data_IF_181382667025
#
_entry.id   IF_181382667025
#
_cell.length_a   1.000
_cell.length_b   1.000
_cell.length_c   1.000
_cell.angle_alpha   90.00
_cell.angle_beta   90.00
_cell.angle_gamma   90.00
#
_symmetry.space_group_name_H-M   'P 1'
#
loop_
_entity.id
_entity.type
_entity.pdbx_description
1 polymer ?
#
# COMPACT_ATOMS: atom_id res chain seq x y z
N UNK A 1 17.42 -29.39 23.56
CA UNK A 1 17.20 -28.26 21.94
C UNK A 1 17.45 -29.56 20.94
N UNK A 2 17.49 -29.30 19.44
CA UNK A 2 17.74 -30.51 18.15
C UNK A 2 19.22 -29.75 17.93
N UNK A 3 20.11 -30.39 18.05
CA UNK A 3 21.15 -29.60 17.24
C UNK A 3 21.59 -30.35 16.02
N UNK A 4 20.79 -31.27 15.46
CA UNK A 4 20.89 -31.19 14.08
C UNK A 4 19.96 -30.75 13.27
N UNK A 5 19.09 -29.48 13.72
CA UNK A 5 17.85 -28.54 13.40
C UNK A 5 17.76 -28.72 11.98
N UNK A 6 17.14 -28.92 11.03
CA UNK A 6 17.74 -28.95 9.20
C UNK A 6 17.29 -27.16 9.10
N UNK A 7 17.32 -25.87 10.16
CA UNK A 7 17.37 -24.67 9.89
C UNK A 7 18.48 -24.29 10.42
N UNK A 8 19.59 -24.47 10.87
CA UNK A 8 21.26 -24.45 10.99
C UNK A 8 22.20 -25.52 10.28
N UNK A 9 23.57 -25.63 10.59
CA UNK A 9 24.20 -26.34 10.60
C UNK A 9 24.44 -26.90 12.14
N UNK A 10 25.10 -28.26 12.21
CA UNK A 10 25.27 -28.22 13.69
C UNK A 10 25.60 -27.40 14.73
N UNK A 11 24.90 -27.22 15.66
CA UNK A 11 25.16 -26.33 16.90
C UNK A 11 24.65 -26.99 17.65
N UNK A 12 26.51 -27.18 18.43
CA UNK A 12 26.16 -28.13 20.15
C UNK A 12 26.28 -27.39 21.18
N UNK A 13 24.87 -28.17 21.95
CA UNK A 13 24.34 -27.54 23.18
C UNK A 13 23.04 -26.81 23.07
N UNK A 14 22.60 -26.20 24.09
CA UNK A 14 21.48 -25.89 24.33
C UNK A 14 21.34 -24.39 24.12
N UNK A 15 22.91 -23.74 24.92
CA UNK A 15 22.89 -22.31 24.58
C UNK A 15 23.05 -21.60 23.40
N UNK A 16 23.94 -21.97 22.90
CA UNK A 16 24.31 -21.82 21.45
C UNK A 16 23.20 -21.78 20.27
N UNK A 17 22.30 -22.64 20.59
CA UNK A 17 20.53 -23.24 19.85
C UNK A 17 20.25 -22.27 20.04
N UNK A 18 20.41 -21.26 21.65
CA UNK A 18 19.20 -20.72 21.42
C UNK A 18 19.52 -19.02 21.44
N UNK A 19 20.71 -18.58 21.28
CA UNK A 19 21.07 -17.86 20.80
C UNK A 19 21.24 -17.48 19.32
N UNK A 20 21.62 -18.76 18.72
CA UNK A 20 21.17 -18.88 16.94
C UNK A 20 19.81 -18.41 16.78
N UNK A 21 18.78 -18.64 17.99
CA UNK A 21 17.29 -18.38 17.51
C UNK A 21 17.32 -16.66 17.91
N UNK A 22 17.87 -16.18 18.86
CA UNK A 22 17.88 -14.57 19.08
C UNK A 22 18.30 -14.19 17.79
N UNK A 23 19.45 -14.79 17.08
CA UNK A 23 20.15 -13.87 16.25
C UNK A 23 19.58 -13.87 14.83
N UNK A 24 18.79 -15.16 14.78
CA UNK A 24 18.40 -15.05 12.92
C UNK A 24 16.72 -14.75 13.27
N UNK A 25 15.80 -14.95 14.33
CA UNK A 25 14.25 -14.25 14.20
C UNK A 25 14.80 -13.50 15.25
N UNK A 26 15.67 -12.32 16.10
CA UNK A 26 15.66 -11.11 16.08
C UNK A 26 13.81 -10.62 16.69
N UNK A 27 13.40 -9.87 16.12
CA UNK A 27 11.91 -9.19 16.56
C UNK A 27 10.63 -10.31 16.44
N UNK A 28 10.75 -11.35 16.03
CA UNK A 28 10.00 -12.45 15.25
C UNK A 28 9.45 -13.33 17.06
N UNK A 29 10.65 -13.46 17.44
CA UNK A 29 10.69 -14.14 18.82
C UNK A 29 10.46 -13.35 19.57
N UNK A 30 10.90 -11.96 19.74
CA UNK A 30 9.55 -11.69 21.20
C UNK A 30 8.41 -11.46 20.63
N UNK A 31 7.80 -11.38 19.57
CA UNK A 31 6.15 -11.24 19.14
C UNK A 31 6.02 -12.66 19.17
N UNK A 32 6.70 -13.65 19.32
CA UNK A 32 6.10 -15.09 19.63
C UNK A 32 6.23 -15.11 21.11
N UNK A 33 7.09 -14.68 21.76
CA UNK A 33 7.24 -14.45 23.06
C UNK A 33 5.90 -13.70 23.81
N UNK A 34 5.14 -12.64 23.21
CA UNK A 34 4.08 -11.84 23.44
C UNK A 34 3.01 -12.41 23.33
N UNK A 35 2.98 -13.50 21.93
CA UNK A 35 1.89 -14.09 21.98
C UNK A 35 1.44 -15.56 22.93
N UNK A 36 2.63 -16.29 23.26
CA UNK A 36 2.66 -16.96 24.26
C UNK A 36 2.24 -16.55 25.88
N UNK A 37 2.92 -15.23 25.91
CA UNK A 37 2.47 -14.84 27.57
C UNK A 37 0.60 -14.33 27.63
N UNK A 38 0.70 -14.09 26.08
CA UNK A 38 -0.93 -13.11 26.12
C UNK A 38 -1.84 -13.91 26.45
N UNK A 39 -1.87 -15.48 25.41
CA UNK A 39 -2.80 -16.78 25.20
C UNK A 39 -2.33 -18.06 24.90
N UNK A 40 -1.08 -18.20 25.91
CA UNK A 40 -0.88 -19.49 26.48
C UNK A 40 -0.25 -20.26 25.52
N UNK A 41 0.03 -21.26 25.22
CA UNK A 41 0.63 -22.29 24.45
C UNK A 41 -0.53 -22.95 23.54
N UNK A 42 0.21 -23.22 22.36
CA UNK A 42 -1.34 -24.05 21.41
C UNK A 42 -1.45 -25.31 21.54
N UNK A 43 -3.30 -25.46 22.26
CA UNK A 43 -3.33 -26.73 21.95
C UNK A 43 -3.83 -27.93 20.50
N UNK A 44 -3.66 -27.07 19.61
CA UNK A 44 -3.63 -28.02 18.34
C UNK A 44 -2.22 -28.16 17.97
N UNK A 45 -1.07 -27.28 18.15
CA UNK A 45 0.11 -27.54 17.81
C UNK A 45 0.76 -27.85 18.57
N UNK A 46 0.86 -28.95 18.95
CA UNK A 46 1.59 -29.74 19.96
C UNK A 46 3.38 -29.82 19.79
N UNK A 47 4.18 -30.06 20.34
CA UNK A 47 5.23 -29.93 20.58
C UNK A 47 6.06 -32.07 20.19
N UNK A 48 7.02 -31.88 19.09
CA UNK A 48 6.96 -33.13 18.69
C UNK A 48 8.45 -33.04 19.49
N UNK A 49 8.47 -34.41 20.22
CA UNK A 49 9.96 -34.65 20.91
C UNK A 49 10.02 -36.35 20.34
N UNK A 50 11.82 -36.78 20.50
CA UNK A 50 12.27 -38.19 20.55
C UNK A 50 12.91 -38.33 21.82
N UNK A 51 13.05 -39.60 22.64
CA UNK A 51 14.08 -39.80 23.43
C UNK A 51 15.38 -39.79 23.19
N UNK A 52 16.53 -38.83 24.32
CA UNK A 52 17.75 -39.27 23.93
C UNK A 52 17.85 -40.53 24.01
N UNK A 53 18.87 -41.00 23.52
CA UNK A 53 19.87 -42.52 23.34
C UNK A 53 20.40 -42.52 24.87
N UNK A 54 20.14 -43.24 25.84
CA UNK A 54 20.67 -43.61 26.90
C UNK A 54 21.00 -42.82 28.20
N UNK A 55 20.13 -41.80 27.81
CA UNK A 55 19.70 -40.74 28.56
C UNK A 55 18.42 -40.72 29.10
N UNK A 56 17.62 -41.00 30.35
CA UNK A 56 16.60 -41.58 30.85
C UNK A 56 16.21 -39.67 30.70
N UNK A 57 14.81 -39.75 30.57
CA UNK A 57 13.95 -38.37 30.92
C UNK A 57 14.64 -37.36 30.28
N UNK A 58 15.20 -37.13 29.23
CA UNK A 58 15.76 -36.54 27.97
C UNK A 58 15.14 -36.52 26.90
N UNK A 59 15.17 -35.46 26.19
CA UNK A 59 14.40 -35.57 25.06
C UNK A 59 14.41 -34.39 24.11
N UNK A 60 14.90 -34.74 22.97
CA UNK A 60 15.50 -33.79 21.86
C UNK A 60 14.10 -33.40 20.77
N UNK A 61 13.74 -32.36 20.64
CA UNK A 61 12.45 -31.43 20.08
C UNK A 61 12.54 -30.96 18.34
N UNK A 62 12.08 -32.39 18.13
CA UNK A 62 11.88 -32.62 16.50
C UNK A 62 11.01 -31.37 15.71
N UNK A 63 9.77 -31.16 16.39
CA UNK A 63 9.23 -30.05 15.70
C UNK A 63 8.74 -29.27 17.36
N UNK A 64 9.04 -27.65 16.93
CA UNK A 64 8.55 -26.92 17.78
C UNK A 64 9.21 -25.95 18.14
N UNK A 65 10.54 -26.33 18.07
CA UNK A 65 11.98 -25.73 18.75
C UNK A 65 12.15 -24.16 18.62
N UNK A 66 11.33 -23.32 17.78
CA UNK A 66 11.09 -21.73 17.99
C UNK A 66 10.34 -21.52 19.67
N UNK A 67 9.32 -22.33 19.74
CA UNK A 67 8.42 -22.15 20.67
C UNK A 67 9.00 -22.85 21.95
N UNK A 68 9.93 -23.56 21.87
CA UNK A 68 10.63 -24.25 23.22
C UNK A 68 11.90 -23.27 23.48
N UNK A 69 12.21 -22.57 22.36
CA UNK A 69 13.64 -22.25 22.39
C UNK A 69 12.74 -20.40 23.10
N UNK A 70 11.73 -20.20 23.00
CA UNK A 70 10.45 -18.89 23.45
C UNK A 70 10.61 -18.67 24.74
N UNK A 71 9.66 -20.17 25.09
CA UNK A 71 9.32 -20.86 26.63
C UNK A 71 10.90 -20.90 27.25
N UNK A 72 11.74 -21.41 27.02
CA UNK A 72 13.00 -21.39 27.82
C UNK A 72 13.81 -19.66 28.35
N UNK A 73 13.75 -18.88 26.99
CA UNK A 73 14.32 -17.61 26.92
C UNK A 73 13.04 -17.17 28.15
N UNK A 74 12.20 -16.84 28.03
CA UNK A 74 11.06 -16.13 28.90
C UNK A 74 10.85 -16.42 30.03
N UNK A 75 11.16 -18.27 30.63
CA UNK A 75 11.60 -18.69 32.01
C UNK A 75 12.88 -18.14 32.51
N UNK A 76 13.93 -17.91 32.05
CA UNK A 76 15.30 -17.63 32.24
C UNK A 76 15.91 -16.91 31.02
N UNK A 77 15.58 -15.59 31.30
CA UNK A 77 16.26 -14.44 30.63
C UNK A 77 18.03 -14.56 30.45
N UNK A 78 18.51 -14.97 31.17
CA UNK A 78 20.13 -14.93 31.49
C UNK A 78 20.68 -16.10 30.57
N UNK A 79 19.91 -16.89 29.44
CA UNK A 79 19.90 -17.73 28.66
C UNK A 79 20.38 -17.27 28.06
N UNK A 80 20.06 -15.85 27.36
CA UNK A 80 20.28 -15.04 26.21
C UNK A 80 21.64 -14.07 26.22
N UNK A 81 22.42 -13.95 25.23
CA UNK A 81 23.94 -13.72 25.84
C UNK A 81 23.86 -12.48 25.49
N UNK A 82 23.17 -12.20 24.25
CA UNK A 82 22.61 -10.53 23.90
C UNK A 82 22.38 -9.81 24.90
N UNK A 83 22.63 -8.72 25.96
CA UNK A 83 22.54 -7.79 27.05
C UNK A 83 20.91 -6.89 26.58
N UNK A 84 20.96 -6.41 25.15
CA UNK A 84 19.34 -5.74 24.58
C UNK A 84 18.55 -6.50 24.28
N UNK A 85 18.72 -7.37 23.58
CA UNK A 85 17.45 -8.22 23.61
C UNK A 85 17.33 -9.02 25.06
N UNK A 86 18.10 -9.26 26.06
CA UNK A 86 17.54 -9.83 27.34
C UNK A 86 16.82 -9.10 28.22
N UNK A 87 16.93 -7.45 27.76
CA UNK A 87 16.09 -6.44 28.52
C UNK A 87 14.75 -6.44 27.59
N UNK A 88 15.08 -6.99 26.28
CA UNK A 88 13.38 -6.93 25.80
C UNK A 88 12.67 -8.24 25.53
N UNK A 89 13.34 -9.12 26.36
CA UNK A 89 12.47 -10.26 26.70
C UNK A 89 12.03 -10.20 28.33
N UNK A 90 12.85 -9.59 29.60
CA UNK A 90 12.73 -9.31 30.79
C UNK A 90 11.33 -8.02 30.48
N UNK A 91 11.19 -7.26 28.88
CA UNK A 91 10.03 -6.06 29.53
C UNK A 91 9.08 -7.14 28.68
N UNK A 92 8.83 -8.42 28.70
CA UNK A 92 7.35 -9.38 27.96
C UNK A 92 6.74 -9.48 29.61
N UNK A 93 5.93 -8.65 29.40
CA UNK A 93 4.64 -8.99 30.31
C UNK A 93 4.36 -10.50 30.81
N UNK A 94 4.29 -11.55 31.11
CA UNK A 94 4.11 -12.46 31.39
C UNK A 94 3.18 -12.71 32.37
N UNK A 95 1.89 -13.15 32.05
CA UNK A 95 0.82 -13.83 32.67
C UNK A 95 1.10 -14.70 33.80
N UNK A 96 0.45 -14.69 34.77
CA UNK A 96 0.79 -15.77 35.94
C UNK A 96 -0.01 -17.52 35.04
N UNK A 97 -0.80 -16.82 33.48
CA UNK A 97 -0.99 -18.20 33.49
C UNK A 97 -0.54 -18.70 32.64
N UNK A 98 0.76 -18.65 32.26
CA UNK A 98 1.81 -18.98 31.21
C UNK A 98 2.23 -19.94 31.84
N UNK A 99 1.78 -21.38 31.73
CA UNK A 99 2.57 -22.52 32.25
C UNK A 99 3.75 -22.77 30.92
N UNK A 100 4.96 -23.00 31.65
CA UNK A 100 6.37 -23.30 31.13
C UNK A 100 6.42 -24.87 31.22
N UNK A 101 5.35 -26.04 31.68
CA UNK A 101 4.99 -27.29 30.87
C UNK A 101 4.89 -27.62 29.83
N UNK A 102 4.94 -28.33 28.41
CA UNK A 102 4.53 -28.59 27.56
C UNK A 102 4.42 -29.84 27.32
N UNK A 103 2.72 -29.55 26.76
CA UNK A 103 2.35 -30.87 26.51
C UNK A 103 3.04 -31.07 25.07
N UNK A 104 3.83 -33.01 24.54
CA UNK A 104 4.39 -32.96 24.17
C UNK A 104 3.82 -34.30 23.47
N UNK A 105 3.71 -34.54 22.27
CA UNK A 105 3.96 -35.66 21.31
C UNK A 105 5.18 -36.66 21.30
N UNK A 106 5.49 -37.90 22.10
CA UNK A 106 6.65 -38.74 21.61
C UNK A 106 6.41 -39.34 21.51
N UNK A 107 7.71 -39.79 20.03
CA UNK A 107 7.41 -40.77 19.07
C UNK A 107 9.39 -41.27 18.88
N UNK A 108 9.42 -42.56 18.95
CA UNK A 108 10.22 -43.26 19.03
C UNK A 108 10.97 -43.53 17.49
N UNK A 109 10.09 -43.96 16.46
CA UNK A 109 10.67 -44.44 15.15
C UNK A 109 10.49 -43.23 14.46
N UNK A 110 11.94 -42.76 13.62
CA UNK A 110 12.81 -41.99 13.17
C UNK A 110 12.04 -41.38 11.82
N UNK A 111 11.63 -42.74 11.52
CA UNK A 111 10.84 -42.73 10.08
C UNK A 111 9.32 -42.12 10.05
N UNK A 112 8.75 -42.05 11.46
CA UNK A 112 7.53 -41.46 11.50
C UNK A 112 7.67 -39.92 11.56
N UNK A 113 9.08 -39.74 12.66
CA UNK A 113 9.55 -38.09 13.15
C UNK A 113 9.51 -37.70 11.55
N UNK A 114 10.01 -38.34 10.62
CA UNK A 114 10.50 -38.06 9.31
C UNK A 114 9.42 -37.91 8.76
N UNK A 115 8.68 -38.41 8.70
CA UNK A 115 7.28 -37.82 7.67
C UNK A 115 6.45 -37.05 8.24
N UNK A 116 6.57 -36.91 10.06
CA UNK A 116 5.25 -35.34 10.25
C UNK A 116 5.90 -34.59 9.73
N UNK A 117 7.71 -34.69 10.02
CA UNK A 117 8.41 -33.01 9.45
C UNK A 117 7.93 -32.61 8.25
N UNK A 118 8.00 -34.06 7.22
CA UNK A 118 7.60 -33.75 6.07
C UNK A 118 6.74 -32.93 5.46
N UNK A 119 5.60 -33.58 6.40
CA UNK A 119 4.22 -33.06 5.91
C UNK A 119 4.06 -31.45 6.61
N UNK A 120 4.46 -31.12 7.43
CA UNK A 120 4.63 -29.74 8.32
C UNK A 120 5.56 -29.07 7.50
N UNK A 121 6.77 -29.15 6.99
CA UNK A 121 7.49 -28.11 6.62
C UNK A 121 7.74 -28.49 4.94
N UNK A 122 7.35 -29.39 3.92
CA UNK A 122 7.69 -29.48 2.25
C UNK A 122 6.67 -29.12 2.03
N UNK A 123 5.86 -28.41 2.42
CA UNK A 123 4.35 -27.66 2.02
C UNK A 123 3.59 -28.79 1.30
N UNK A 124 2.51 -28.26 0.51
CA UNK A 124 1.35 -28.69 -0.11
C UNK A 124 1.43 -30.38 -0.61
N UNK A 125 2.40 -30.55 -1.33
CA UNK A 125 2.82 -32.68 -1.52
C UNK A 125 1.84 -32.72 -2.25
N UNK A 126 1.03 -31.89 -3.31
CA UNK A 126 0.07 -32.25 -4.43
C UNK A 126 -0.89 -32.79 -3.13
N UNK A 127 -1.57 -32.07 -2.01
CA UNK A 127 -2.34 -32.00 -1.54
C UNK A 127 -2.21 -32.85 -0.12
N UNK A 128 -1.00 -34.01 -0.14
CA UNK A 128 -0.58 -34.47 1.20
C UNK A 128 -0.34 -33.53 2.83
N UNK A 129 0.21 -32.77 2.13
CA UNK A 129 1.40 -31.65 3.77
C UNK A 129 0.36 -30.47 3.50
N UNK A 130 0.73 -29.55 4.41
CA UNK A 130 0.07 -28.39 5.11
C UNK A 130 -0.27 -27.02 3.36
N UNK A 131 -1.08 -27.16 3.12
CA UNK A 131 -1.26 -25.48 2.55
C UNK A 131 -1.74 -24.03 3.33
N UNK A 132 -0.61 -23.26 2.68
CA UNK A 132 -1.06 -21.79 3.68
C UNK A 132 -2.61 -21.78 2.83
N UNK A 133 -3.21 -20.91 3.67
CA UNK A 133 -4.24 -19.72 3.56
C UNK A 133 -3.65 -18.53 2.39
N UNK A 134 -4.21 -18.40 1.11
CA UNK A 134 -3.69 -17.48 0.81
C UNK A 134 -4.70 -15.93 1.43
N UNK A 135 -4.59 -15.16 0.44
CA UNK A 135 -5.03 -13.75 1.30
C UNK A 135 -6.55 -14.00 1.42
N UNK A 136 -7.17 -14.23 0.77
CA UNK A 136 -8.50 -14.41 0.76
C UNK A 136 -9.03 -14.71 1.93
N UNK A 137 -8.78 -16.50 2.52
CA UNK A 137 -8.82 -17.02 3.52
C UNK A 137 -8.43 -16.27 4.25
N UNK A 138 -7.57 -15.77 4.78
CA UNK A 138 -6.91 -14.99 5.58
C UNK A 138 -7.74 -13.84 5.81
N UNK A 139 -8.44 -12.72 4.96
CA UNK A 139 -9.08 -11.94 5.60
C UNK A 139 -10.99 -12.10 6.00
N UNK A 140 -11.29 -13.05 5.22
CA UNK A 140 -12.57 -14.04 5.62
C UNK A 140 -12.26 -14.76 7.29
N UNK A 141 -11.27 -15.43 7.49
CA UNK A 141 -10.99 -15.46 9.13
C UNK A 141 -11.04 -14.22 9.89
N UNK A 142 -9.86 -13.36 9.28
CA UNK A 142 -10.19 -11.65 10.46
C UNK A 142 -11.29 -11.31 10.39
N UNK A 143 -12.15 -11.34 8.97
CA UNK A 143 -13.56 -10.56 9.52
C UNK A 143 -14.36 -11.26 10.43
N UNK A 144 -14.47 -12.88 10.59
CA UNK A 144 -15.71 -13.02 11.34
C UNK A 144 -15.18 -13.02 12.77
N UNK A 145 -13.61 -12.84 12.67
CA UNK A 145 -13.36 -13.04 14.66
C UNK A 145 -12.57 -11.64 14.87
N UNK A 146 -12.81 -10.36 13.96
CA UNK A 146 -12.10 -9.48 14.44
C UNK A 146 -12.26 -8.34 13.69
N UNK A 147 -13.78 -8.14 13.18
CA UNK A 147 -14.61 -7.13 12.16
C UNK A 147 -13.38 -6.38 11.31
N UNK A 148 -12.05 -7.18 11.19
CA UNK A 148 -10.82 -6.11 10.36
C UNK A 148 -11.60 -6.96 9.01
N UNK A 149 -11.50 -5.88 8.08
CA UNK A 149 -11.37 -6.68 6.57
C UNK A 149 -10.53 -6.01 5.44
N UNK A 150 -9.29 -6.69 5.33
CA UNK A 150 -8.07 -5.66 4.74
C UNK A 150 -8.77 -5.62 2.82
N UNK A 151 -9.62 -6.55 2.89
CA UNK A 151 -10.07 -6.76 0.86
C UNK A 151 -11.29 -6.43 1.21
N UNK A 152 -12.27 -6.00 1.69
CA UNK A 152 -13.31 -5.56 1.88
C UNK A 152 -13.55 -5.05 0.31
N UNK A 153 -13.05 -4.20 -0.35
CA UNK A 153 -13.62 -3.42 -1.69
C UNK A 153 -13.19 -4.35 -2.97
N UNK A 154 -12.92 -5.11 -2.79
CA UNK A 154 -11.61 -6.40 -4.23
C UNK A 154 -12.94 -7.58 -3.61
N UNK A 155 -13.29 -8.24 -2.21
CA UNK A 155 -14.22 -8.63 -2.56
C UNK A 155 -15.92 -7.98 -2.90
N UNK A 156 -16.38 -7.47 -2.37
CA UNK A 156 -17.55 -6.55 -2.52
C UNK A 156 -17.27 -6.17 -4.56
N UNK A 157 -16.54 -6.12 -5.10
CA UNK A 157 -16.45 -5.67 -6.74
C UNK A 157 -16.72 -7.27 -6.75
N UNK A 158 -16.19 -8.61 -6.55
CA UNK A 158 -16.15 -9.67 -7.30
C UNK A 158 -17.55 -9.91 -6.61
N UNK A 159 -18.24 -9.65 -6.00
CA UNK A 159 -19.76 -9.89 -5.77
C UNK A 159 -20.09 -9.70 -6.25
N UNK A 160 -20.21 -8.32 -6.76
CA UNK A 160 -20.90 -7.49 -7.28
C UNK A 160 -21.33 -8.10 -8.57
N UNK A 161 -19.63 -8.08 -9.36
CA UNK A 161 -19.99 -8.62 -10.47
C UNK A 161 -20.42 -9.99 -11.31
N UNK A 162 -20.21 -10.76 -9.84
CA UNK A 162 -21.12 -12.19 -9.86
C UNK A 162 -22.25 -12.51 -9.73
N UNK A 163 -23.03 -11.48 -8.87
CA UNK A 163 -24.69 -11.07 -8.89
C UNK A 163 -24.72 -10.25 -10.17
N UNK A 164 -24.70 -9.95 -10.93
CA UNK A 164 -24.82 -9.18 -11.87
C UNK A 164 -24.41 -9.74 -13.71
N UNK A 165 -23.81 -10.73 -13.52
CA UNK A 165 -23.55 -12.12 -14.46
C UNK A 165 -22.12 -11.47 -15.26
N UNK A 166 -20.94 -10.42 -14.91
CA UNK A 166 -19.72 -9.60 -15.50
C UNK A 166 -18.95 -10.51 -15.66
N UNK A 167 -18.91 -12.02 -14.70
CA UNK A 167 -17.59 -12.79 -14.39
C UNK A 167 -18.53 -13.93 -14.30
N UNK A 168 -17.87 -14.90 -14.80
CA UNK A 168 -18.02 -16.89 -13.97
C UNK A 168 -17.24 -17.00 -12.91
N UNK A 169 -17.85 -17.93 -12.53
CA UNK A 169 -17.24 -18.47 -10.96
C UNK A 169 -16.07 -19.00 -11.23
N UNK A 170 -15.12 -19.08 -12.01
CA UNK A 170 -14.06 -20.03 -12.96
C UNK A 170 -12.88 -17.86 -12.81
N UNK A 171 -13.48 -16.75 -12.98
CA UNK A 171 -12.62 -16.07 -13.23
C UNK A 171 -13.09 -15.24 -11.87
N UNK A 172 -13.71 -15.34 -11.18
CA UNK A 172 -13.89 -15.20 -10.27
C UNK A 172 -12.85 -15.88 -8.56
N UNK A 173 -12.41 -17.44 -9.04
CA UNK A 173 -11.83 -17.84 -8.22
C UNK A 173 -10.42 -17.55 -8.70
N UNK A 174 -10.18 -17.55 -9.99
CA UNK A 174 -8.73 -16.51 -10.43
C UNK A 174 -8.88 -15.31 -9.57
N UNK A 175 -9.48 -14.30 -9.69
CA UNK A 175 -9.54 -12.72 -8.83
C UNK A 175 -9.34 -13.16 -7.40
N UNK A 176 -9.26 -14.22 -6.92
CA UNK A 176 -9.17 -14.63 -5.39
C UNK A 176 -8.20 -14.62 -5.41
N UNK A 177 -7.22 -15.86 -5.85
CA UNK A 177 -5.75 -16.15 -6.27
C UNK A 177 -4.90 -14.18 -6.04
N UNK A 178 -5.49 -13.99 -6.75
CA UNK A 178 -4.73 -12.15 -7.56
C UNK A 178 -5.63 -10.94 -6.40
N UNK A 179 -6.18 -10.95 -5.02
CA UNK A 179 -6.89 -10.28 -4.73
C UNK A 179 -5.77 -9.12 -4.01
N UNK A 180 -4.76 -9.29 -3.92
CA UNK A 180 -3.85 -8.23 -3.11
C UNK A 180 -3.41 -7.43 -4.20
N UNK A 181 -3.36 -7.81 -5.73
CA UNK A 181 -3.34 -7.06 -7.00
C UNK A 181 -4.03 -6.05 -7.57
N UNK A 182 -5.24 -6.80 -7.38
CA UNK A 182 -7.15 -6.29 -7.34
C UNK A 182 -6.99 -5.11 -6.64
N UNK A 183 -6.86 -5.10 -5.13
CA UNK A 183 -6.81 -4.34 -4.02
C UNK A 183 -5.91 -2.89 -4.43
N UNK A 184 -4.76 -3.47 -4.67
CA UNK A 184 -3.73 -2.41 -5.16
C UNK A 184 -4.44 -1.40 -6.02
N UNK A 185 -5.31 -1.75 -7.30
CA UNK A 185 -6.03 -1.22 -8.04
C UNK A 185 -7.22 -0.60 -7.70
N UNK A 186 -7.72 -1.26 -7.45
CA UNK A 186 -9.41 -0.43 -6.38
C UNK A 186 -8.88 0.17 -5.46
N UNK A 187 -7.68 0.75 -4.88
CA UNK A 187 -7.56 1.21 -4.00
C UNK A 187 -6.92 3.07 -4.69
N UNK A 188 -6.48 2.93 -6.14
CA UNK A 188 -5.92 4.02 -6.62
C UNK A 188 -7.10 4.97 -7.15
N UNK A 189 -6.61 6.21 -7.32
CA UNK A 189 -7.74 7.29 -7.41
C UNK A 189 -7.57 7.03 -9.18
N UNK A 190 -7.06 6.95 -9.70
CA UNK A 190 -7.18 6.46 -11.63
C UNK A 190 -8.81 5.74 -11.63
N UNK A 191 -8.61 4.41 -10.76
CA UNK A 191 -9.50 3.59 -10.67
C UNK A 191 -10.86 3.92 -10.40
N UNK A 192 -11.19 4.94 -9.15
CA UNK A 192 -11.74 5.11 -9.49
C UNK A 192 -12.49 6.57 -9.30
N UNK A 193 -11.60 7.37 -10.34
CA UNK A 193 -12.23 8.23 -11.44
C UNK A 193 -12.97 7.50 -12.64
N UNK A 194 -12.18 6.57 -13.03
CA UNK A 194 -12.84 6.06 -14.30
C UNK A 194 -13.57 5.26 -13.63
N UNK A 195 -13.51 4.31 -12.59
CA UNK A 195 -15.16 3.68 -12.69
C UNK A 195 -16.04 3.90 -11.55
N UNK A 196 -16.01 5.56 -11.50
CA UNK A 196 -16.91 6.38 -10.97
C UNK A 196 -17.42 5.92 -9.87
N UNK A 197 -16.30 5.50 -8.93
CA UNK A 197 -16.84 5.01 -7.04
C UNK A 197 -15.78 5.76 -6.38
N UNK A 198 -17.18 5.41 -5.15
CA UNK A 198 -16.82 6.57 -4.08
C UNK A 198 -16.59 5.57 -2.82
N UNK A 199 -15.88 5.41 -1.95
CA UNK A 199 -15.91 4.40 -0.29
C UNK A 199 -16.13 5.50 0.79
N UNK A 200 -17.08 5.09 0.82
CA UNK A 200 -18.08 5.43 2.91
C UNK A 200 -18.28 4.63 3.39
N UNK A 201 -18.06 4.80 4.27
CA UNK A 201 -18.49 4.14 5.25
C UNK A 201 -18.83 2.70 5.34
N UNK A 202 -17.42 1.99 4.00
CA UNK A 202 -17.15 0.82 4.07
C UNK A 202 -18.59 0.25 2.94
N UNK A 203 -18.97 1.10 2.38
CA UNK A 203 -19.70 1.06 0.92
C UNK A 203 -19.71 1.35 -0.16
N UNK A 204 -19.81 1.50 -1.30
CA UNK A 204 -19.55 1.73 -2.69
C UNK A 204 -20.92 2.68 -3.07
N UNK A 205 -20.39 3.79 -3.14
CA UNK A 205 -21.04 4.93 -3.94
C UNK A 205 -20.85 4.84 -5.56
N UNK A 206 -21.80 4.84 -6.44
CA UNK A 206 -21.75 5.22 -7.73
C UNK A 206 -21.86 6.88 -8.37
N UNK A 207 -20.68 7.15 -8.85
CA UNK A 207 -20.92 8.67 -9.35
C UNK A 207 -21.41 8.41 -10.90
N UNK A 208 -20.99 7.76 -11.54
CA UNK A 208 -21.57 6.92 -12.80
C UNK A 208 -22.59 6.64 -13.25
N UNK A 209 -23.49 6.23 -14.57
CA UNK A 209 -24.21 5.57 -14.52
C UNK A 209 -23.99 4.00 -14.43
N UNK A 210 -25.12 3.38 -13.41
CA UNK A 210 -24.32 1.85 -13.31
C UNK A 210 -24.29 0.88 -14.48
N UNK A 211 -24.91 1.27 -15.58
CA UNK A 211 -24.50 0.31 -16.55
C UNK A 211 -22.90 0.69 -17.83
N UNK A 212 -22.74 2.10 -17.33
CA UNK A 212 -21.24 2.06 -17.65
C UNK A 212 -20.26 1.30 -16.74
N UNK A 213 -20.62 1.85 -15.27
CA UNK A 213 -20.10 1.33 -14.17
C UNK A 213 -19.72 -0.35 -15.03
N UNK A 214 -20.57 -1.01 -15.11
CA UNK A 214 -20.49 -2.52 -14.61
C UNK A 214 -20.37 -2.84 -16.06
N UNK A 215 -19.96 -2.00 -17.70
CA UNK A 215 -19.48 -2.30 -18.75
C UNK A 215 -17.60 -2.33 -18.10
N UNK A 216 -17.63 -1.07 -17.24
CA UNK A 216 -16.20 -0.85 -17.11
C UNK A 216 -15.65 -1.90 -15.90
N UNK A 217 -16.67 -2.27 -14.93
CA UNK A 217 -15.79 -3.07 -14.17
C UNK A 217 -15.42 -4.33 -14.67
N UNK A 218 -16.68 -4.98 -15.70
CA UNK A 218 -16.38 -6.08 -16.34
C UNK A 218 -15.17 -6.26 -16.96
N UNK A 219 -14.84 -5.17 -17.84
CA UNK A 219 -13.54 -5.62 -18.55
C UNK A 219 -12.64 -5.33 -17.95
N UNK A 220 -12.26 -4.89 -16.60
CA UNK A 220 -11.44 -4.47 -15.80
C UNK A 220 -10.85 -6.29 -14.89
N UNK A 221 -11.96 -6.90 -14.67
CA UNK A 221 -11.91 -8.15 -14.30
C UNK A 221 -11.94 -9.21 -15.22
N UNK A 222 -12.45 -9.44 -16.28
CA UNK A 222 -11.99 -10.06 -16.99
C UNK A 222 -10.61 -10.01 -17.54
N UNK A 223 -9.86 -8.93 -17.50
CA UNK A 223 -8.53 -8.93 -17.90
C UNK A 223 -7.65 -9.26 -16.75
N UNK A 224 -7.91 -8.43 -15.56
CA UNK A 224 -7.15 -9.21 -14.37
C UNK A 224 -7.21 -10.77 -14.21
N UNK A 225 -8.65 -11.23 -14.69
CA UNK A 225 -8.59 -13.15 -14.51
C UNK A 225 -8.26 -13.72 -15.79
N UNK A 226 -7.77 -13.24 -16.52
CA UNK A 226 -6.89 -13.96 -17.81
C UNK A 226 -5.89 -14.76 -17.40
N UNK A 227 -5.64 -16.26 -17.21
CA UNK A 227 -4.54 -17.25 -17.65
C UNK A 227 -2.83 -16.43 -17.10
N UNK A 228 -2.90 -15.25 -18.44
CA UNK A 228 -1.46 -14.80 -18.82
C UNK A 228 -1.01 -13.95 -17.73
N UNK A 229 -2.45 -13.24 -17.35
CA UNK A 229 -2.41 -11.77 -17.11
C UNK A 229 -1.12 -11.39 -15.48
N UNK A 230 -0.60 -10.65 -16.31
CA UNK A 230 1.05 -10.31 -15.03
C UNK A 230 0.96 -9.21 -14.09
N UNK A 231 1.17 -9.49 -13.15
CA UNK A 231 0.96 -8.34 -11.72
C UNK A 231 1.80 -7.17 -12.20
N UNK A 232 2.47 -7.33 -12.98
CA UNK A 232 2.92 -5.69 -13.37
C UNK A 232 2.87 -4.71 -13.99
N UNK A 233 1.81 -5.13 -15.02
CA UNK A 233 0.78 -4.39 -15.73
C UNK A 233 -0.16 -3.55 -14.77
N UNK A 234 -0.33 -4.00 -13.58
CA UNK A 234 -1.12 -3.18 -12.31
C UNK A 234 0.08 -2.32 -10.93
N UNK A 235 1.36 -2.73 -11.52
CA UNK A 235 2.19 -2.37 -10.50
C UNK A 235 2.35 -1.33 -10.06
N UNK A 236 2.92 -0.21 -10.48
CA UNK A 236 3.42 1.23 -10.58
C UNK A 236 1.98 2.16 -10.96
N UNK A 237 2.17 3.21 -10.97
CA UNK A 237 0.80 4.33 -11.19
C UNK A 237 0.37 3.97 -12.39
N UNK A 238 1.96 4.36 -13.15
CA UNK A 238 1.90 3.93 -14.89
C UNK A 238 1.18 3.29 -15.46
N UNK A 239 1.49 1.88 -14.94
CA UNK A 239 1.27 0.42 -15.89
C UNK A 239 -0.23 0.56 -15.23
N UNK A 240 -1.10 1.04 -14.12
CA UNK A 240 -2.10 1.02 -13.59
C UNK A 240 -3.05 2.45 -14.16
N UNK A 241 -2.56 3.21 -15.15
CA UNK A 241 -2.94 4.25 -15.66
C UNK A 241 -2.90 3.42 -17.23
N UNK A 242 -2.34 3.24 -17.91
CA UNK A 242 -1.88 2.97 -19.28
C UNK A 242 -2.64 1.71 -19.49
N UNK A 243 -3.07 0.63 -18.28
CA UNK A 243 -3.83 -0.61 -18.08
C UNK A 243 -5.78 0.20 -18.16
N UNK A 244 -5.74 1.03 -17.14
CA UNK A 244 -6.89 1.71 -17.49
C UNK A 244 -7.68 2.58 -18.58
N UNK A 245 -6.55 2.86 -19.45
CA UNK A 245 -6.49 3.79 -20.19
C UNK A 245 -7.31 2.69 -21.62
N UNK A 246 -6.42 1.27 -21.54
CA UNK A 246 -6.89 0.28 -22.00
C UNK A 246 -8.22 -0.37 -22.11
N UNK A 247 -8.31 -0.51 -21.25
CA UNK A 247 -10.09 -1.06 -20.11
C UNK A 247 -11.01 0.22 -21.30
N UNK A 248 -11.12 1.44 -21.01
CA UNK A 248 -11.76 2.43 -21.56
C UNK A 248 -12.16 2.71 -23.04
N UNK A 249 -11.07 2.29 -23.57
CA UNK A 249 -10.89 2.31 -25.26
C UNK A 249 -11.55 1.03 -25.61
N UNK A 250 -11.24 -0.40 -25.09
CA UNK A 250 -12.02 -1.35 -25.47
C UNK A 250 -13.53 -1.32 -25.21
N UNK A 251 -13.77 -0.82 -24.00
CA UNK A 251 -15.23 -0.53 -23.63
C UNK A 251 -16.05 0.52 -24.58
N UNK A 252 -15.58 1.70 -25.58
CA UNK A 252 -15.95 2.01 -26.61
C UNK A 252 -15.94 1.30 -27.46
N UNK A 253 -14.77 0.82 -28.03
CA UNK A 253 -14.99 -0.06 -29.08
C UNK A 253 -16.27 -1.62 -29.11
N UNK A 254 -16.28 -1.87 -27.72
CA UNK A 254 -17.38 -3.05 -27.28
C UNK A 254 -18.84 -2.28 -27.61
N UNK A 255 -19.08 -0.55 -27.52
CA UNK A 255 -20.22 -0.27 -27.64
C UNK A 255 -20.60 0.27 -28.98
N UNK A 256 -19.69 0.63 -29.83
CA UNK A 256 -19.47 0.69 -31.17
C UNK A 256 -19.88 -0.85 -32.27
N UNK A 257 -19.59 -2.05 -31.80
CA UNK A 257 -19.62 -3.18 -32.23
C UNK A 257 -20.94 -4.03 -31.66
N UNK A 258 -21.90 -3.24 -30.93
CA UNK A 258 -23.36 -3.73 -30.57
C UNK A 258 -24.63 -3.19 -31.48
N UNK A 259 -23.83 -2.33 -32.71
CA UNK A 259 -24.77 -2.06 -33.60
C UNK A 259 -24.82 -2.77 -34.92
N UNK A 260 -26.02 -3.30 -34.76
CA UNK A 260 -26.67 -4.10 -35.60
C UNK A 260 -26.83 -3.51 -37.31
N UNK A 261 -25.93 -3.77 -38.34
CA UNK A 261 -26.25 -3.01 -39.86
C UNK A 261 -24.78 -2.51 -40.34
N UNK A 262 -24.24 -3.47 -41.17
CA UNK A 262 -24.88 -3.98 -42.75
C UNK A 262 -23.93 -5.03 -42.92
N UNK A 263 -24.35 -6.57 -43.12
CA UNK A 263 -24.07 -7.39 -44.11
C UNK A 263 -24.23 -7.17 -45.31
N UNK A 264 -23.02 -6.39 -45.88
CA UNK A 264 -22.66 -6.56 -47.37
C UNK A 264 -21.78 -7.05 -47.75
N UNK A 265 -22.42 -8.24 -48.57
CA UNK A 265 -21.76 -9.70 -49.31
C UNK A 265 -20.96 -9.33 -50.12
N UNK A 266 -20.04 -9.57 -50.43
CA UNK A 266 -18.95 -9.62 -51.65
C UNK A 266 -19.33 -10.79 -52.67
N UNK A 267 -19.97 -10.73 -53.16
CA UNK A 267 -19.54 -11.94 -55.16
C UNK A 267 -20.17 -10.90 -56.12
N UNK A 268 -19.46 -10.96 -57.42
CA UNK A 268 -19.28 -9.68 -58.25
C UNK A 268 -20.28 -9.76 -59.30
N UNK A 269 -19.90 -9.10 -60.16
CA UNK A 269 -20.36 -8.63 -61.67
C UNK A 269 -21.88 -7.85 -61.55
N UNK A 270 -21.61 -6.33 -62.85
CA UNK A 270 -21.17 -6.03 -63.71
C UNK A 270 -23.35 -5.86 -64.15
N UNK A 271 -23.68 -4.87 -64.69
CA UNK A 271 -24.50 -4.00 -65.34
C UNK A 271 -25.90 -3.01 -65.00
N UNK A 272 -25.53 -1.99 -65.13
CA UNK A 272 -26.40 -0.85 -65.37
C UNK A 272 -27.56 -0.94 -66.49
N UNK A 273 -29.19 -0.55 -66.91
CA UNK A 273 -29.59 0.10 -65.55
C UNK A 273 -31.40 0.03 -66.58
N UNK A 274 -31.98 0.21 -65.41
CA UNK A 274 -33.50 0.21 -65.91
C UNK A 274 -34.58 1.06 -64.81
N UNK A 275 -35.20 1.71 -65.63
CA UNK A 275 -36.38 2.85 -64.87
C UNK A 275 -37.30 2.30 -64.07
N UNK A 276 -38.43 2.57 -63.48
CA UNK A 276 -39.26 2.98 -63.56
C UNK A 276 -40.34 3.21 -62.10
N UNK A 277 -40.59 4.25 -61.80
CA UNK A 277 -41.46 4.86 -60.49
C UNK A 277 -42.82 4.58 -60.61
N UNK A 278 -43.83 4.33 -59.54
CA UNK A 278 -43.94 4.22 -57.96
C UNK A 278 -45.63 4.19 -57.63
N UNK A 279 -45.30 3.95 -56.58
CA UNK A 279 -46.60 3.78 -56.12
C UNK A 279 -46.50 3.35 -54.21
N UNK A 280 -46.88 4.23 -53.28
CA UNK A 280 -47.50 3.89 -51.99
C UNK A 280 -47.34 3.15 -51.04
N UNK A 281 -46.54 3.80 -49.65
CA UNK A 281 -46.89 3.68 -48.22
C UNK A 281 -46.18 2.67 -47.47
N UNK A 282 -46.27 3.10 -46.20
CA UNK A 282 -45.64 4.43 -45.29
C UNK A 282 -44.59 4.25 -44.28
N UNK A 283 -44.09 5.07 -44.23
CA UNK A 283 -42.99 5.42 -42.98
C UNK A 283 -43.34 4.49 -41.66
N UNK A 284 -42.41 4.49 -41.11
CA UNK A 284 -42.05 4.60 -39.86
C UNK A 284 -40.25 4.81 -39.68
N UNK A 285 -40.58 6.56 -39.73
CA UNK A 285 -39.39 7.07 -39.33
C UNK A 285 -40.08 8.00 -38.38
N UNK A 286 -39.66 7.42 -36.64
CA UNK A 286 -39.63 8.16 -35.85
C UNK A 286 -38.95 7.24 -34.37
N UNK A 287 -38.39 6.03 -35.05
CA UNK A 287 -37.77 4.95 -33.98
C UNK A 287 -35.85 5.16 -33.70
N UNK A 288 -35.98 5.24 -35.40
CA UNK A 288 -34.64 5.28 -34.99
C UNK A 288 -33.52 6.50 -35.13
N UNK A 289 -33.96 7.54 -34.94
CA UNK A 289 -33.41 8.93 -34.36
C UNK A 289 -33.04 9.24 -32.62
N UNK A 290 -33.94 8.25 -32.07
CA UNK A 290 -33.68 8.86 -30.43
C UNK A 290 -33.17 7.50 -30.12
N UNK A 291 -32.53 6.39 -30.90
CA UNK A 291 -31.88 5.57 -30.04
C UNK A 291 -29.93 5.79 -30.97
N UNK A 292 -30.31 6.66 -31.70
CA UNK A 292 -28.74 7.16 -32.20
C UNK A 292 -28.14 8.09 -31.30
N UNK A 293 -29.04 9.26 -31.13
CA UNK A 293 -28.47 10.31 -29.78
C UNK A 293 -28.36 9.88 -28.25
N UNK A 294 -28.91 8.48 -27.70
CA UNK A 294 -28.72 8.18 -26.58
C UNK A 294 -27.06 7.00 -26.75
N UNK A 295 -27.14 6.43 -28.04
CA UNK A 295 -25.59 5.84 -28.06
C UNK A 295 -24.33 6.65 -27.90
N UNK A 296 -24.57 8.13 -28.69
CA UNK A 296 -23.89 8.84 -28.88
C UNK A 296 -23.65 9.34 -27.55
N UNK A 297 -24.16 10.03 -26.76
CA UNK A 297 -24.32 10.50 -25.33
C UNK A 297 -23.70 9.68 -24.41
N UNK A 298 -24.03 8.13 -24.64
CA UNK A 298 -23.08 7.21 -23.68
C UNK A 298 -21.67 6.82 -24.14
N UNK A 299 -21.52 6.58 -25.28
CA UNK A 299 -20.07 6.57 -25.96
C UNK A 299 -19.30 8.01 -25.13
N UNK A 300 -20.09 9.35 -25.70
CA UNK A 300 -18.86 10.70 -24.78
C UNK A 300 -19.19 10.46 -23.52
N UNK A 301 -19.62 9.61 -22.63
CA UNK A 301 -19.74 9.64 -21.24
C UNK A 301 -18.61 8.59 -21.09
N UNK A 302 -18.32 7.22 -21.81
CA UNK A 302 -17.33 6.57 -21.58
C UNK A 302 -16.13 7.10 -21.87
N UNK A 303 -15.90 8.17 -22.64
CA UNK A 303 -14.67 8.78 -23.20
C UNK A 303 -14.30 9.79 -22.16
N UNK A 304 -15.27 10.15 -21.35
CA UNK A 304 -14.92 11.14 -20.12
C UNK A 304 -14.43 10.34 -19.13
N UNK A 305 -14.56 9.16 -19.04
CA UNK A 305 -14.00 8.01 -17.67
C UNK A 305 -12.46 7.74 -18.24
N UNK A 306 -11.62 8.00 -19.66
CA UNK A 306 -10.28 7.98 -19.35
C UNK A 306 -9.70 8.79 -18.10
N UNK A 307 -8.63 7.94 -17.74
CA UNK A 307 -7.91 8.49 -16.60
C UNK A 307 -6.78 10.21 -16.86
N UNK A 308 -7.04 10.68 -16.28
CA UNK A 308 -6.35 12.12 -16.83
C UNK A 308 -4.90 11.81 -16.07
N UNK A 309 -4.24 11.81 -16.76
CA UNK A 309 -2.24 11.80 -16.32
C UNK A 309 -2.34 12.76 -15.67
N UNK A 310 -2.17 12.42 -14.23
CA UNK A 310 -1.55 13.37 -13.44
C UNK A 310 0.21 13.66 -13.49
N UNK A 311 0.65 15.12 -14.17
CA UNK A 311 2.04 15.21 -14.63
C UNK A 311 2.86 14.37 -13.90
N UNK A 312 3.72 13.45 -14.43
CA UNK A 312 4.54 12.85 -14.14
C UNK A 312 5.39 13.91 -13.03
N UNK A 313 5.70 13.32 -12.09
CA UNK A 313 7.21 14.30 -11.43
C UNK A 313 8.46 13.72 -12.20
N UNK A 314 9.15 14.63 -12.38
CA UNK A 314 10.33 14.43 -13.31
C UNK A 314 11.28 13.57 -12.86
N UNK A 315 12.02 12.34 -13.21
CA UNK A 315 12.75 11.46 -12.54
C UNK A 315 14.14 12.28 -11.54
N UNK A 316 14.21 12.24 -10.12
CA UNK A 316 14.67 12.67 -9.48
C UNK A 316 15.99 12.75 -9.79
N UNK A 317 16.79 11.53 -10.26
CA UNK A 317 18.08 11.44 -10.87
C UNK A 317 18.68 12.38 -11.93
N UNK A 318 17.88 12.98 -12.68
CA UNK A 318 17.35 13.43 -14.34
C UNK A 318 17.05 15.09 -14.16
N UNK A 319 16.73 15.06 -12.87
CA UNK A 319 16.37 16.57 -12.66
C UNK A 319 17.10 17.42 -11.51
N UNK A 320 17.52 18.73 -12.17
CA UNK A 320 18.28 19.67 -11.64
C UNK A 320 17.53 21.01 -10.88
N UNK A 321 16.28 20.16 -10.02
CA UNK A 321 15.58 21.22 -9.80
C UNK A 321 15.03 20.97 -8.81
N UNK A 322 15.16 21.70 -7.20
CA UNK A 322 14.21 21.13 -6.22
C UNK A 322 12.90 20.87 -5.78
N UNK A 323 12.41 21.78 -6.92
CA UNK A 323 10.75 22.10 -6.50
C UNK A 323 10.49 21.23 -8.11
N UNK A 324 9.17 20.51 -7.81
CA UNK A 324 8.80 19.44 -8.84
C UNK A 324 7.36 20.35 -9.84
N UNK A 325 6.70 20.94 -8.90
CA UNK A 325 5.84 21.52 -9.31
C UNK A 325 5.48 22.49 -8.61
N UNK A 326 4.90 23.97 -9.39
CA UNK A 326 4.91 25.52 -8.75
C UNK A 326 4.30 25.33 -7.05
N UNK A 327 4.96 26.06 -6.40
CA UNK A 327 4.05 26.64 -5.18
C UNK A 327 3.54 28.21 -5.80
N UNK A 328 2.42 28.22 -5.16
CA UNK A 328 1.42 29.41 -5.54
C UNK A 328 1.68 30.56 -3.77
N UNK A 329 2.57 31.21 -3.66
CA UNK A 329 2.30 31.87 -2.52
C UNK A 329 2.39 33.15 -2.55
N UNK A 330 0.90 33.99 -1.98
CA UNK A 330 0.30 35.09 -2.09
C UNK A 330 1.51 35.87 -2.36
N UNK A 331 1.01 37.29 -3.18
CA UNK A 331 1.78 38.67 -3.09
C UNK A 331 1.88 38.76 -1.70
N UNK A 332 0.97 38.79 -1.20
CA UNK A 332 1.32 39.83 0.12
C UNK A 332 2.34 39.39 1.00
N UNK A 333 2.92 38.21 0.45
CA UNK A 333 3.79 37.43 1.06
C UNK A 333 5.25 37.53 0.04
N UNK A 334 5.61 38.39 0.25
CA UNK A 334 6.71 39.14 -0.97
C UNK A 334 7.99 38.52 -0.81
N UNK A 335 8.68 37.96 0.70
CA UNK A 335 9.57 37.76 1.21
C UNK A 335 9.36 36.01 0.87
N UNK A 336 8.24 35.42 1.30
CA UNK A 336 8.86 34.14 0.66
C UNK A 336 8.35 33.92 -0.56
N UNK A 337 7.43 34.27 -1.63
CA UNK A 337 7.58 34.26 -2.70
C UNK A 337 9.22 35.05 -3.74
N UNK A 338 9.82 35.40 -2.93
CA UNK A 338 11.25 36.22 -3.47
C UNK A 338 11.83 34.65 -3.19
N UNK A 339 12.08 34.31 -2.39
CA UNK A 339 12.72 33.44 -2.04
C UNK A 339 12.88 31.89 -2.44
N UNK A 340 11.15 31.61 -3.02
CA UNK A 340 11.00 30.49 -3.11
C UNK A 340 11.56 30.43 -4.99
N UNK A 341 11.30 32.23 -5.56
CA UNK A 341 11.58 32.10 -7.05
C UNK A 341 13.25 31.83 -7.21
N UNK A 342 13.56 32.80 -6.19
CA UNK A 342 15.54 32.10 -6.06
C UNK A 342 15.69 31.17 -6.07
N UNK A 343 15.23 29.92 -5.03
CA UNK A 343 15.65 28.36 -5.18
C UNK A 343 15.06 27.96 -6.73
N UNK A 344 14.15 28.27 -6.90
CA UNK A 344 13.56 27.42 -8.38
C UNK A 344 13.92 27.69 -9.58
N UNK A 345 15.21 28.96 -9.33
CA UNK A 345 15.90 29.52 -10.27
C UNK A 345 17.42 28.60 -10.56
N UNK A 346 17.84 28.61 -9.58
CA UNK A 346 18.44 28.08 -9.20
C UNK A 346 19.21 26.20 -9.67
N UNK A 347 20.38 25.60 -9.81
CA UNK A 347 20.61 24.29 -10.27
C UNK A 347 21.01 24.11 -9.19
N UNK A 348 20.47 22.99 -8.71
CA UNK A 348 21.14 21.70 -7.59
C UNK A 348 22.71 20.88 -7.72
N UNK A 349 22.91 20.32 -9.32
CA UNK A 349 24.13 20.59 -9.61
C UNK A 349 24.78 21.67 -9.19
N UNK A 350 24.67 22.68 -9.52
CA UNK A 350 25.53 23.88 -9.08
C UNK A 350 25.43 24.76 -8.21
N UNK A 351 24.42 24.87 -7.12
CA UNK A 351 23.69 25.37 -5.77
C UNK A 351 23.94 24.41 -4.63
N UNK A 352 24.10 23.30 -4.66
CA UNK A 352 23.10 22.46 -4.04
C UNK A 352 23.06 22.17 -2.21
N UNK A 353 23.79 23.51 -2.17
CA UNK A 353 24.39 23.28 -0.54
C UNK A 353 23.22 24.98 -0.29
N UNK A 354 23.55 25.93 -1.32
CA UNK A 354 22.65 27.25 -1.05
C UNK A 354 21.22 26.95 -1.32
N UNK A 355 20.72 25.98 -2.13
CA UNK A 355 19.41 25.19 -2.30
C UNK A 355 18.97 24.70 -1.17
N UNK A 356 19.49 24.01 -0.39
CA UNK A 356 19.37 23.07 0.97
C UNK A 356 18.92 24.21 2.01
N UNK A 357 19.98 25.11 1.97
CA UNK A 357 19.76 26.26 3.17
C UNK A 357 18.50 27.09 2.62
N UNK A 358 18.53 27.89 1.33
CA UNK A 358 17.44 28.47 1.60
C UNK A 358 16.02 27.75 1.47
N UNK A 359 15.76 26.53 1.03
CA UNK A 359 15.31 25.39 1.58
C UNK A 359 14.25 25.27 2.79
N UNK A 360 15.45 25.39 3.19
CA UNK A 360 15.11 24.87 4.62
C UNK A 360 14.78 26.57 5.35
N UNK A 361 14.92 27.67 4.98
CA UNK A 361 14.89 28.82 5.56
C UNK A 361 13.49 29.14 5.00
N UNK A 362 12.83 28.60 3.64
CA UNK A 362 11.53 28.54 3.03
C UNK A 362 10.35 27.74 4.17
N UNK A 363 10.24 26.63 4.27
CA UNK A 363 10.05 26.02 5.30
C UNK A 363 9.83 26.53 6.62
N UNK A 364 10.71 26.94 6.99
CA UNK A 364 10.72 27.92 8.51
C UNK A 364 9.77 28.87 8.42
N UNK A 365 10.34 29.80 7.15
CA UNK A 365 8.83 31.12 7.26
C UNK A 365 7.59 30.48 7.23
N UNK A 366 7.43 29.93 5.84
CA UNK A 366 6.05 29.21 5.57
C UNK A 366 5.35 28.75 6.60
N UNK A 367 6.09 27.31 7.60
CA UNK A 367 5.36 27.56 8.73
C UNK A 367 4.93 28.35 9.83
N UNK A 368 5.79 29.36 10.14
CA UNK A 368 5.97 30.29 10.83
C UNK A 368 4.14 30.98 10.57
N UNK A 369 4.46 31.81 9.11
CA UNK A 369 3.39 32.36 8.94
C UNK A 369 2.18 31.73 8.93
N UNK A 370 2.26 30.37 8.71
CA UNK A 370 0.80 29.41 8.65
C UNK A 370 0.44 29.77 10.04
N UNK A 371 0.87 29.30 11.08
CA UNK A 371 0.67 29.42 12.68
C UNK A 371 0.21 30.34 13.24
N UNK A 372 0.71 31.46 12.58
CA UNK A 372 0.25 33.14 12.78
C UNK A 372 -1.25 33.57 12.46
N UNK A 373 -0.99 32.66 10.95
CA UNK A 373 -2.21 32.95 10.04
C UNK A 373 -4.24 32.52 10.66
N UNK A 374 -3.68 31.02 11.13
CA UNK A 374 -4.21 30.08 11.67
C UNK A 374 -4.89 30.54 13.10
N UNK A 375 -3.60 31.44 14.18
CA UNK A 375 -4.05 31.38 15.44
C UNK A 375 -3.76 30.35 16.10
N UNK A 376 -2.11 29.51 15.85
CA UNK A 376 -2.35 27.70 16.15
C UNK A 376 -1.97 28.19 17.93
N UNK A 377 -2.47 27.82 18.69
CA UNK A 377 -2.13 27.51 19.84
C UNK A 377 -0.56 26.67 20.48
N UNK A 378 0.62 26.99 20.72
CA UNK A 378 1.37 25.89 20.99
C UNK A 378 2.47 26.46 21.98
N UNK A 379 1.84 27.21 23.18
CA UNK A 379 1.84 27.97 24.26
C UNK A 379 3.23 26.64 25.18
N UNK A 380 2.80 25.61 25.24
CA UNK A 380 3.39 24.47 26.15
C UNK A 380 4.95 24.14 24.65
N UNK A 381 4.76 24.67 23.74
CA UNK A 381 6.21 24.19 22.92
C UNK A 381 7.21 25.36 22.06
N UNK A 382 6.99 26.65 23.22
CA UNK A 382 7.79 27.74 22.90
C UNK A 382 8.88 27.65 24.15
N UNK A 383 10.03 28.03 23.33
CA UNK A 383 11.34 27.79 24.44
C UNK A 383 11.19 29.05 25.39
N UNK A 384 12.35 29.36 26.26
CA UNK A 384 12.22 30.72 26.98
C UNK A 384 12.62 32.08 26.49
N UNK A 385 12.77 32.11 25.27
CA UNK A 385 12.83 33.05 23.89
C UNK A 385 11.59 33.29 23.31
N UNK A 386 10.55 32.50 23.81
CA UNK A 386 8.78 32.59 22.91
C UNK A 386 9.03 31.82 21.64
N UNK A 387 10.41 31.42 21.11
CA UNK A 387 10.06 30.79 19.44
C UNK A 387 9.82 28.88 20.08
N UNK A 388 9.15 28.68 18.31
CA UNK A 388 8.80 27.17 18.74
C UNK A 388 9.88 26.44 17.53
N UNK A 389 10.34 25.46 17.63
CA UNK A 389 11.01 24.86 17.04
C UNK A 389 10.81 24.35 15.63
N UNK A 390 11.55 24.17 14.70
CA UNK A 390 10.89 24.00 13.48
C UNK A 390 10.86 22.46 13.31
N UNK A 391 10.99 21.46 14.20
CA UNK A 391 10.30 19.82 14.04
C UNK A 391 8.65 20.42 14.83
N UNK A 392 8.54 21.40 15.52
CA UNK A 392 7.48 21.15 16.30
C UNK A 392 6.29 22.20 15.29
N UNK A 393 6.97 23.78 14.43
CA UNK A 393 5.99 23.98 13.71
C UNK A 393 5.48 23.19 12.56
N UNK A 394 6.62 22.11 12.37
CA UNK A 394 6.05 21.21 11.20
C UNK A 394 5.02 20.41 11.40
N UNK A 395 4.98 19.82 13.16
CA UNK A 395 4.32 19.10 13.60
C UNK A 395 2.65 19.52 13.79
N UNK A 396 2.80 20.57 14.25
CA UNK A 396 1.40 22.09 14.48
C UNK A 396 0.83 21.72 12.99
N UNK A 397 1.77 22.10 12.13
CA UNK A 397 0.45 22.65 10.86
C UNK A 397 0.47 21.27 10.18
N UNK A 398 1.17 19.91 10.34
CA UNK A 398 0.56 18.95 9.37
C UNK A 398 -0.32 18.40 10.42
N UNK A 399 -0.61 18.65 11.75
CA UNK A 399 -1.88 18.16 12.23
C UNK A 399 -2.79 18.84 11.88
N UNK A 400 -2.68 20.52 11.66
CA UNK A 400 -4.19 21.47 11.49
C UNK A 400 -4.32 21.26 10.30
N UNK A 401 -3.71 20.84 9.03
CA UNK A 401 -3.58 20.60 7.70
C UNK A 401 -4.75 19.37 7.80
N UNK A 402 -4.08 18.56 8.38
CA UNK A 402 -5.12 17.16 8.06
C UNK A 402 -6.50 17.71 8.72
N UNK A 403 -6.72 18.02 9.71
CA UNK A 403 -7.61 18.07 10.55
C UNK A 403 -9.14 18.84 9.87
N UNK A 404 -7.96 19.92 9.09
CA UNK A 404 -8.95 20.80 7.86
C UNK A 404 -9.15 20.42 6.71
N UNK A 405 -8.90 18.90 6.47
CA UNK A 405 -8.75 17.93 5.26
C UNK A 405 -8.15 18.28 4.06
N UNK A 406 -6.93 19.05 3.93
CA UNK A 406 -5.88 19.74 3.19
C UNK A 406 -5.14 18.71 3.06
N UNK A 407 -4.29 17.58 3.95
CA UNK A 407 -3.66 16.53 3.95
C UNK A 407 -4.16 15.51 3.72
N UNK A 408 -3.49 14.24 3.29
CA UNK A 408 -3.76 12.98 3.63
C UNK A 408 -3.52 12.09 4.95
N UNK A 409 -3.70 11.81 5.27
CA UNK A 409 -3.59 10.75 6.55
C UNK A 409 -2.39 9.70 6.36
N UNK A 410 -1.88 9.30 5.25
CA UNK A 410 -0.57 9.10 5.02
C UNK A 410 0.75 10.15 4.88
N UNK A 411 0.27 11.31 4.37
CA UNK A 411 0.92 12.44 4.62
C UNK A 411 1.66 12.68 5.45
N UNK A 412 0.37 13.02 6.83
CA UNK A 412 0.48 13.27 7.55
C UNK A 412 0.90 11.58 8.30
N UNK A 413 1.15 10.72 8.48
CA UNK A 413 1.78 9.78 8.85
C UNK A 413 3.38 9.85 8.86
N UNK A 414 3.55 10.30 6.81
CA UNK A 414 5.08 10.29 6.88
C UNK A 414 5.97 11.14 7.93
N UNK A 415 5.17 12.69 7.47
CA UNK A 415 5.37 14.00 8.65
C UNK A 415 5.11 13.36 9.86
N UNK A 416 4.55 12.38 10.62
CA UNK A 416 4.61 12.89 12.54
C UNK A 416 5.53 11.22 12.73
N UNK A 417 5.73 9.82 11.79
CA UNK A 417 5.64 8.79 12.26
C UNK A 417 7.17 8.56 11.40
N UNK A 418 7.98 8.99 11.02
CA UNK A 418 9.03 8.89 10.17
C UNK A 418 10.23 9.75 9.66
N UNK A 419 10.34 10.36 9.08
CA UNK A 419 10.82 11.66 8.23
C UNK A 419 11.34 12.82 9.05
N UNK A 420 10.33 14.06 9.60
CA UNK A 420 10.73 14.69 10.57
C UNK A 420 11.23 14.26 11.88
N UNK A 421 10.39 13.44 12.30
CA UNK A 421 10.63 13.35 14.03
C UNK A 421 11.79 12.29 14.27
N UNK A 422 13.00 11.60 13.24
CA UNK A 422 14.18 10.87 13.03
C UNK A 422 15.46 12.00 12.73
N UNK A 423 16.11 11.85 13.67
CA UNK A 423 17.21 12.78 13.07
C UNK A 423 18.11 12.36 12.31
N UNK A 424 18.50 10.90 12.05
CA UNK A 424 18.90 10.05 11.21
C UNK A 424 17.96 10.37 9.81
N UNK A 425 16.88 10.44 9.34
CA UNK A 425 15.95 10.80 8.71
C UNK A 425 16.59 12.23 7.05
N UNK A 426 16.68 12.15 6.38
CA UNK A 426 17.06 13.03 5.30
C UNK A 426 16.33 13.48 5.10
N UNK A 427 15.11 13.64 5.51
CA UNK A 427 13.59 14.79 5.65
C UNK A 427 13.92 15.51 6.77
N UNK A 428 14.19 15.14 8.14
CA UNK A 428 14.52 15.81 9.32
C UNK A 428 14.52 17.45 9.25
N UNK A 429 14.24 18.11 10.21
CA UNK A 429 14.62 19.68 10.25
C UNK A 429 16.77 19.02 10.69
N UNK A 430 16.95 18.56 11.28
CA UNK A 430 18.19 17.86 11.74
C UNK A 430 19.19 17.96 10.47
N UNK A 431 18.64 16.95 9.40
CA UNK A 431 19.54 16.82 8.48
C UNK A 431 19.53 18.02 7.39
N UNK A 432 18.52 18.66 6.96
CA UNK A 432 18.72 19.85 6.21
C UNK A 432 19.82 20.79 6.73
N UNK A 433 19.76 20.87 8.19
CA UNK A 433 21.22 21.72 8.73
C UNK A 433 22.11 20.89 9.25
N UNK A 434 22.09 19.23 8.62
CA UNK A 434 23.71 18.41 8.29
C UNK A 434 23.91 18.75 7.05
N UNK A 435 23.32 18.91 6.09
CA UNK A 435 23.83 19.40 4.94
C UNK A 435 25.02 20.49 5.13
N UNK A 436 25.00 21.35 6.12
CA UNK A 436 25.77 22.30 6.12
C UNK A 436 27.17 22.27 7.12
N UNK A 437 27.27 21.31 8.09
CA UNK A 437 28.09 20.87 9.14
C UNK A 437 28.39 19.17 9.54
N UNK A 438 27.86 18.52 7.97
CA UNK A 438 28.57 17.17 8.26
C UNK A 438 29.80 17.17 6.97
N UNK A 439 30.81 16.79 8.03
CA UNK A 439 31.93 16.07 7.03
C UNK A 439 31.51 14.67 6.39
N UNK A 440 30.43 14.25 6.23
CA UNK A 440 30.04 12.86 5.89
C UNK A 440 28.86 13.52 4.56
N UNK A 441 29.10 12.81 3.77
CA UNK A 441 28.41 13.28 2.15
C UNK A 441 26.87 12.62 2.24
N UNK A 442 26.16 14.00 2.46
CA UNK A 442 24.13 13.85 2.34
C UNK A 442 23.95 14.40 0.56
N UNK A 443 24.13 12.72 -0.24
CA UNK A 443 23.80 13.63 -2.01
C UNK A 443 22.55 14.41 -1.69
N UNK A 444 22.61 14.82 -3.08
CA UNK A 444 21.67 15.57 -3.41
C UNK A 444 20.28 14.57 -4.17
N UNK A 445 20.34 13.55 -4.20
CA UNK A 445 19.50 12.46 -4.56
C UNK A 445 18.81 12.42 -2.94
N UNK A 446 19.62 12.61 -2.08
CA UNK A 446 19.04 12.32 -0.79
C UNK A 446 18.01 13.47 -0.40
N UNK A 447 18.29 14.96 -0.82
CA UNK A 447 17.67 15.74 -0.66
C UNK A 447 16.46 15.94 -1.64
N UNK A 448 16.65 15.69 -2.69
CA UNK A 448 15.28 15.71 -3.20
C UNK A 448 14.20 14.54 -3.19
N UNK A 449 14.69 13.16 -1.94
CA UNK A 449 13.87 12.22 -1.44
C UNK A 449 13.22 13.13 -0.80
N UNK A 450 13.64 13.62 0.29
CA UNK A 450 13.52 14.31 1.58
C UNK A 450 12.24 15.18 1.17
N UNK A 451 12.48 16.30 0.07
CA UNK A 451 11.77 17.06 -0.67
C UNK A 451 10.17 16.79 -1.13
N UNK A 452 10.25 15.60 -1.88
CA UNK A 452 9.17 14.92 -2.30
C UNK A 452 8.52 14.23 -1.25
N UNK A 453 8.88 13.43 -0.61
CA UNK A 453 8.40 12.82 0.48
C UNK A 453 7.47 13.55 1.59
N UNK A 454 7.74 14.81 1.89
CA UNK A 454 7.39 15.85 3.03
C UNK A 454 7.17 16.96 2.72
N UNK A 455 8.42 17.78 2.24
CA UNK A 455 8.35 19.19 2.07
C UNK A 455 7.79 20.01 0.79
N UNK A 456 7.28 19.57 -0.45
CA UNK A 456 7.18 19.64 -1.32
C UNK A 456 5.31 20.21 -1.08
N UNK A 457 4.18 19.12 -0.90
CA UNK A 457 3.14 19.03 -0.77
C UNK A 457 2.74 19.35 0.43
N UNK A 458 3.66 19.23 1.47
CA UNK A 458 3.38 20.09 3.08
C UNK A 458 3.16 21.64 2.65
N UNK A 459 4.19 22.59 2.19
CA UNK A 459 4.38 23.77 1.59
C UNK A 459 3.41 24.17 0.72
N UNK A 460 2.84 23.34 -0.50
CA UNK A 460 1.74 23.48 -1.47
C UNK A 460 0.39 23.46 -0.41
N UNK A 461 0.31 22.34 -0.13
CA UNK A 461 -1.11 22.88 0.82
C UNK A 461 -1.05 23.90 2.20
N UNK A 462 -0.13 24.41 2.48
CA UNK A 462 0.50 25.16 3.60
C UNK A 462 -0.38 26.27 3.14
N UNK A 463 0.29 27.00 1.60
CA UNK A 463 0.04 28.01 1.03
C UNK A 463 -1.44 28.09 0.28
N UNK A 464 -1.93 26.80 -0.11
CA UNK A 464 -3.18 26.67 -0.70
C UNK A 464 -4.18 27.30 0.25
N UNK A 465 -3.89 27.07 1.65
CA UNK A 465 -5.05 26.88 2.50
C UNK A 465 -4.37 28.69 3.09
N UNK A 466 -3.43 29.24 3.13
CA UNK A 466 -3.18 30.68 4.00
C UNK A 466 -4.31 31.90 2.63
N UNK A 467 -3.39 31.07 1.43
CA UNK A 467 -4.43 32.01 -0.35
C UNK A 467 -6.10 32.09 0.41
N UNK A 468 -6.47 31.11 0.62
CA UNK A 468 -7.85 30.84 0.94
C UNK A 468 -8.47 31.58 1.87
N UNK A 469 -7.57 31.18 3.12
CA UNK A 469 -7.88 32.16 4.69
C UNK A 469 -7.86 33.80 4.20
N UNK A 470 -7.01 34.28 3.52
CA UNK A 470 -6.70 35.44 2.90
C UNK A 470 -7.86 36.29 2.29
N UNK A 471 -8.83 35.29 1.61
CA UNK A 471 -9.71 35.54 0.86
C UNK A 471 -8.95 35.70 -0.86
N UNK A 472 -7.95 35.59 -1.12
CA UNK A 472 -7.74 35.70 -2.45
C UNK A 472 -7.89 34.84 -3.52
N UNK A 473 -8.62 34.29 -3.43
CA UNK A 473 -9.14 32.84 -4.52
C UNK A 473 -8.22 33.07 -5.78
#
# INVERSE_FOLDING_TARGET
MDEENPRHDKINGQREILNWHVEHLGSKLILLMRSLAENGQSDIDKVLVTPVREVADKYVVKEGNRRVAALKLLHDPSLCDDELFRRRIESVNVSDQLSFDIDCVNIKDQRRVAWLMGLRHLGEQGGVGTSKWGAVEKDRHTQDVLGGNRYWRSLYFIDYAKAHGLITDQQAARLNDRITTLDRLISNKDFKSTLGVVYKDRNVVLVIPEDIHRLLLGSVLEQISLPDFRVKEVYDSDNKFDFLTRVVEQAKLAQEKTVPGSVGKSGPEEGSPGAKDPAHSPNPATADQGTKSAQEEKAKLIEKQLPKKTRKDPDPAKRDKLFIGSITIPSVESKCSRLYNQIDSLKLSEHGLVVACAARALVDISMQIYIEEFSLDAADKKNRFGQISLPDMIKICAEHLFSSGHISKDLKGSILSGEVSNPNSFASPQALHSFLHGRYQNSMEGLKAAWESCYEELLRSAWRAVKANKGQA
#
